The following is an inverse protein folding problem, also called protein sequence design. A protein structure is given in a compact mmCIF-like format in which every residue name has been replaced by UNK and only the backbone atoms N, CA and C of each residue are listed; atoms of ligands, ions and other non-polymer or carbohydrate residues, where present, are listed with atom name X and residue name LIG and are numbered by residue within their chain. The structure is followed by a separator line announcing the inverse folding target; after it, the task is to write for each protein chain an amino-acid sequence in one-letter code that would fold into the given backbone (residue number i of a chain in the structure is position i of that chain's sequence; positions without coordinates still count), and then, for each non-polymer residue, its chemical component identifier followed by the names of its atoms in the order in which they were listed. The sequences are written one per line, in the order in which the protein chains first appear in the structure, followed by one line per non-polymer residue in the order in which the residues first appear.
data_IF_768473945944
#
_entry.id   IF_768473945944
#
_cell.length_a   1.000
_cell.length_b   1.000
_cell.length_c   1.000
_cell.angle_alpha   90.00
_cell.angle_beta   90.00
_cell.angle_gamma   90.00
#
_symmetry.space_group_name_H-M   'P 1'
#
loop_
_entity.id
_entity.type
_entity.pdbx_description
1 polymer ?
#
# COMPACT_ATOMS: atom_id res chain seq x y z
N UNK A 1 -24.60 -3.33 5.70
CA UNK A 1 -23.76 -3.39 4.79
C UNK A 1 -23.07 -2.15 4.81
N UNK A 2 -22.03 -1.37 5.19
CA UNK A 2 -22.07 -0.34 5.00
C UNK A 2 -20.82 -0.23 3.90
N UNK A 3 -21.54 0.80 2.87
CA UNK A 3 -20.88 1.57 1.86
C UNK A 3 -19.72 2.00 2.58
N UNK A 4 -18.66 1.44 2.65
CA UNK A 4 -17.26 2.24 2.87
C UNK A 4 -17.10 3.29 1.27
N UNK A 5 -17.51 4.98 1.88
CA UNK A 5 -16.94 5.60 0.99
C UNK A 5 -15.58 5.41 0.25
N UNK A 6 -14.95 4.96 -0.41
CA UNK A 6 -13.60 6.13 -0.70
C UNK A 6 -13.69 6.94 -0.76
N UNK A 7 -12.88 7.75 0.57
CA UNK A 7 -12.80 8.11 0.90
C UNK A 7 -12.34 10.09 0.77
N UNK A 8 -11.07 9.28 0.92
CA UNK A 8 -9.83 10.23 0.04
C UNK A 8 -9.10 9.69 -1.35
N UNK A 9 -8.22 10.42 -2.31
CA UNK A 9 -7.31 9.99 -3.42
C UNK A 9 -5.83 10.41 -3.04
N UNK A 10 -5.23 9.68 -2.62
CA UNK A 10 -3.75 9.78 -2.66
C UNK A 10 -2.92 9.09 -4.11
N UNK A 11 -2.67 10.58 -3.86
CA UNK A 11 -2.02 11.09 -5.05
C UNK A 11 -0.50 9.73 -4.88
N UNK A 12 -0.13 8.91 -6.24
CA UNK A 12 1.00 8.09 -5.99
C UNK A 12 1.58 7.66 -7.30
N UNK A 13 2.95 8.39 -7.59
CA UNK A 13 3.87 8.08 -8.15
C UNK A 13 3.88 6.03 -8.86
N UNK A 14 4.20 5.82 -10.33
CA UNK A 14 4.20 4.51 -10.39
C UNK A 14 5.24 3.71 -9.52
N UNK A 15 6.21 3.87 -9.19
CA UNK A 15 7.05 3.16 -8.18
C UNK A 15 6.62 3.42 -6.71
N UNK A 16 5.80 4.37 -6.54
CA UNK A 16 4.71 4.13 -4.81
C UNK A 16 3.18 3.17 -5.19
N UNK A 17 3.04 3.00 -6.02
CA UNK A 17 1.92 2.40 -6.36
C UNK A 17 2.70 0.29 -6.76
N UNK A 18 3.69 0.27 -7.31
CA UNK A 18 4.47 -0.76 -7.62
C UNK A 18 5.08 -1.46 -5.91
N UNK A 19 5.38 -0.15 -5.00
CA UNK A 19 6.05 -1.22 -3.80
C UNK A 19 4.63 -1.22 -2.80
N UNK A 20 3.48 -0.92 -2.73
CA UNK A 20 2.36 -1.16 -1.94
C UNK A 20 2.20 -2.31 -2.75
N UNK A 21 1.85 -2.46 -4.08
CA UNK A 21 1.37 -4.11 -4.59
C UNK A 21 2.20 -4.99 -4.03
N UNK A 22 3.54 -4.73 -4.18
CA UNK A 22 4.43 -5.97 -3.57
C UNK A 22 3.99 -6.06 -1.70
N UNK A 23 3.92 -4.71 -0.99
CA UNK A 23 3.18 -5.21 0.17
C UNK A 23 2.07 -6.18 0.39
N UNK A 24 1.44 -5.81 -0.52
CA UNK A 24 0.26 -6.40 -0.43
C UNK A 24 -0.08 -7.96 -1.17
N UNK A 25 1.40 -8.30 -1.80
CA UNK A 25 1.26 -9.30 -2.57
C UNK A 25 2.07 -10.33 -0.94
N UNK A 26 3.13 -9.75 -0.23
CA UNK A 26 3.34 -10.45 0.97
C UNK A 26 2.69 -10.52 1.96
N UNK A 27 1.48 -9.60 2.24
CA UNK A 27 0.40 -10.06 2.61
C UNK A 27 -0.70 -11.15 2.41
N UNK A 28 -0.87 -11.04 1.26
CA UNK A 28 -1.31 -12.19 0.82
C UNK A 28 -0.58 -13.61 0.80
N UNK A 29 0.26 -13.86 0.41
CA UNK A 29 1.36 -15.05 0.79
C UNK A 29 1.66 -15.60 2.27
N UNK A 30 1.21 -14.63 3.30
CA UNK A 30 1.04 -15.04 4.92
C UNK A 30 -0.12 -15.36 4.94
N UNK A 31 -1.19 -15.13 4.30
CA UNK A 31 -2.71 -15.58 5.13
C UNK A 31 -3.19 -14.89 5.70
N UNK A 32 -2.40 -13.38 5.72
CA UNK A 32 -2.99 -12.78 6.65
C UNK A 32 -4.19 -11.95 6.38
N UNK A 33 -5.39 -12.17 7.62
CA UNK A 33 -6.89 -12.38 7.42
C UNK A 33 -7.53 -11.29 6.85
N UNK A 34 -8.05 -11.62 5.55
CA UNK A 34 -8.50 -10.57 4.32
C UNK A 34 -10.06 -10.44 4.58
N UNK A 35 -10.84 -10.67 5.66
CA UNK A 35 -11.84 -10.91 6.29
C UNK A 35 -13.03 -10.44 4.87
N UNK A 36 -12.50 -9.56 4.59
CA UNK A 36 -13.92 -8.92 3.40
C UNK A 36 -12.82 -8.81 1.70
N UNK A 37 -12.24 -9.16 1.62
CA UNK A 37 -11.83 -9.40 0.31
C UNK A 37 -10.80 -7.75 -0.03
N UNK A 38 -10.55 -7.35 0.78
CA UNK A 38 -9.82 -6.04 0.71
C UNK A 38 -8.11 -5.80 0.22
N UNK A 39 -7.60 -6.81 0.59
CA UNK A 39 -6.39 -6.72 -0.17
C UNK A 39 -5.67 -6.64 -1.76
N UNK A 40 -6.90 -7.69 -2.29
CA UNK A 40 -7.37 -7.82 -3.76
C UNK A 40 -7.91 -6.83 -4.24
N UNK A 41 -9.36 -5.95 -3.69
CA UNK A 41 -9.61 -5.08 -3.99
C UNK A 41 -8.96 -3.45 -3.77
N UNK A 42 -7.41 -3.23 -3.00
CA UNK A 42 -6.35 -2.63 -3.29
C UNK A 42 -5.46 -2.92 -4.45
N UNK A 43 -5.64 -3.97 -4.57
CA UNK A 43 -4.26 -4.45 -5.52
C UNK A 43 -4.88 -4.27 -7.15
N UNK A 44 -5.89 -4.69 -6.97
CA UNK A 44 -6.99 -4.78 -8.22
C UNK A 44 -6.77 -2.59 -8.81
N UNK A 45 -6.98 -2.17 -8.08
CA UNK A 45 -7.33 -0.59 -8.14
C UNK A 45 -6.37 0.42 -8.39
N UNK A 46 -5.09 -0.15 -7.47
CA UNK A 46 -3.80 0.23 -7.95
C UNK A 46 -3.11 -0.57 -9.41
N UNK A 47 -3.32 -1.98 -9.33
CA UNK A 47 -3.11 -2.57 -11.14
C UNK A 47 -3.58 -1.44 -12.21
N UNK A 48 -5.05 -1.18 -11.84
CA UNK A 48 -5.95 -0.66 -12.94
C UNK A 48 -5.60 1.07 -13.21
N UNK A 49 -4.54 1.90 -12.56
CA UNK A 49 -4.58 2.98 -12.25
C UNK A 49 -3.39 3.33 -13.83
N UNK A 50 -2.29 1.75 -13.91
CA UNK A 50 -1.62 2.47 -14.54
C UNK A 50 -1.44 1.14 -15.97
N UNK A 51 -1.44 1.32 -17.25
CA UNK A 51 -1.56 0.53 -18.03
C UNK A 51 -0.47 -0.31 -18.68
N UNK A 52 -0.15 -1.43 -19.16
CA UNK A 52 1.31 -2.61 -19.20
C UNK A 52 2.23 -2.27 -19.93
N UNK A 53 2.04 -0.68 -20.70
CA UNK A 53 3.49 -0.20 -21.00
C UNK A 53 4.36 0.57 -20.33
N UNK A 54 2.87 1.04 -18.71
CA UNK A 54 3.56 2.28 -18.36
C UNK A 54 4.29 1.54 -16.97
N UNK A 55 3.69 -0.04 -16.54
CA UNK A 55 4.43 -0.63 -15.40
C UNK A 55 5.27 -1.43 -16.06
N UNK A 56 5.57 -1.95 -17.49
CA UNK A 56 6.97 -2.58 -18.03
C UNK A 56 7.81 -1.53 -17.83
N UNK A 57 7.69 -0.32 -18.50
CA UNK A 57 8.59 0.91 -18.65
C UNK A 57 9.07 1.61 -17.14
N UNK A 58 7.96 1.17 -16.07
CA UNK A 58 8.23 2.24 -14.85
C UNK A 58 8.07 3.86 -15.12
N UNK A 59 7.73 4.01 -15.96
CA UNK A 59 7.54 5.52 -16.50
C UNK A 59 5.87 6.20 -16.83
N UNK A 60 6.05 6.72 -15.93
CA UNK A 60 4.13 7.41 -15.65
C UNK A 60 4.13 8.67 -15.04
N UNK A 61 3.04 9.34 -14.91
CA UNK A 61 2.12 10.52 -14.80
C UNK A 61 1.95 10.08 -13.31
N UNK A 62 2.06 10.43 -12.03
CA UNK A 62 1.34 10.40 -11.07
C UNK A 62 -0.24 10.23 -11.27
N UNK A 63 -0.89 9.44 -10.91
CA UNK A 63 -2.02 9.23 -10.57
C UNK A 63 -2.83 8.79 -9.06
N UNK A 64 -3.76 9.66 -9.00
CA UNK A 64 -5.20 9.20 -7.66
C UNK A 64 -5.33 8.18 -7.89
N UNK A 65 -5.26 7.32 -6.38
CA UNK A 65 -5.92 6.02 -6.26
C UNK A 65 -7.09 6.16 -4.98
N UNK A 66 -8.30 6.25 -5.46
CA UNK A 66 -9.29 6.10 -4.31
C UNK A 66 -8.76 4.83 -2.91
N UNK A 67 -8.52 5.46 -2.06
CA UNK A 67 -8.43 4.91 -0.63
C UNK A 67 -9.43 4.86 0.41
N UNK A 68 -9.35 3.94 1.10
CA UNK A 68 -10.29 4.44 2.54
C UNK A 68 -9.22 4.71 3.88
N UNK A 69 -9.57 4.56 4.85
CA UNK A 69 -9.18 4.68 5.60
C UNK A 69 -8.28 3.27 6.25
N UNK A 70 -9.50 2.15 6.07
CA UNK A 70 -9.31 1.10 6.03
C UNK A 70 -8.48 0.60 5.39
N UNK A 71 -8.00 0.75 3.95
CA UNK A 71 -6.87 0.70 3.28
C UNK A 71 -5.59 1.20 3.36
N UNK A 72 -5.90 2.23 4.22
CA UNK A 72 -4.47 2.84 4.80
C UNK A 72 -4.02 2.45 6.07
N UNK A 73 -4.75 1.46 6.58
CA UNK A 73 -4.85 0.79 8.15
C UNK A 73 -3.81 -0.84 7.91
N UNK A 74 -4.70 -1.06 6.12
CA UNK A 74 -4.25 -2.11 6.22
C UNK A 74 -2.53 -2.17 5.44
N UNK A 75 -2.37 -1.24 4.92
CA UNK A 75 -0.93 -0.77 4.09
C UNK A 75 -0.13 -0.70 5.91
N UNK A 76 -0.52 -0.08 6.56
CA UNK A 76 -0.03 0.17 7.39
C UNK A 76 0.28 -1.11 8.22
N UNK A 77 -0.48 -2.04 8.32
CA UNK A 77 0.32 -3.12 9.10
C UNK A 77 1.07 -4.01 8.16
N UNK A 78 0.90 -3.75 6.78
CA UNK A 78 1.46 -4.65 6.11
C UNK A 78 2.96 -4.44 6.16
N UNK A 79 3.40 -2.83 6.10
CA UNK A 79 4.71 -2.32 6.20
C UNK A 79 5.57 -2.79 7.54
N UNK A 80 4.44 -2.99 8.91
CA UNK A 80 4.82 -3.20 10.02
C UNK A 80 5.37 -4.86 9.96
N UNK A 81 4.06 -5.53 9.19
CA UNK A 81 4.99 -6.72 8.97
C UNK A 81 6.04 -7.49 7.97
N UNK A 82 6.06 -6.67 7.33
CA UNK A 82 7.04 -6.53 6.24
C UNK A 82 8.88 -5.93 6.76
N UNK A 83 8.75 -5.06 7.52
CA UNK A 83 9.70 -4.77 8.73
C UNK A 83 9.93 -5.85 9.39
N UNK A 84 9.05 -6.54 10.16
CA UNK A 84 9.15 -7.42 11.22
C UNK A 84 9.55 -8.94 10.82
N UNK A 85 9.17 -8.91 9.29
CA UNK A 85 9.89 -10.07 8.46
C UNK A 85 11.55 -9.81 7.61
N UNK A 86 11.85 -8.85 7.78
CA UNK A 86 13.02 -8.42 7.43
C UNK A 86 14.14 -8.32 7.78
N UNK A 87 14.15 -8.13 9.26
CA UNK A 87 14.97 -7.58 10.22
C UNK A 87 16.49 -8.65 10.42
N UNK A 88 15.88 -9.89 9.68
CA UNK A 88 17.50 -10.28 9.45
C UNK A 88 18.45 -10.27 8.56
N UNK A 89 17.86 -9.36 7.08
CA UNK A 89 18.01 -9.18 6.01
C UNK A 89 18.84 -8.11 5.69
N UNK A 90 19.84 -7.93 4.90
CA UNK A 90 21.06 -7.19 4.81
C UNK A 90 20.48 -5.68 4.63
N UNK A 91 19.25 -5.72 3.77
CA UNK A 91 18.67 -4.11 3.46
C UNK A 91 17.50 -4.32 4.71
N UNK A 92 17.61 -4.29 5.63
CA UNK A 92 16.08 -3.89 7.19
C UNK A 92 16.35 -2.16 7.27
N UNK A 93 17.26 -1.48 7.01
CA UNK A 93 17.48 -0.29 7.13
C UNK A 93 16.76 0.16 5.92
N UNK A 94 16.92 -0.09 4.59
CA UNK A 94 16.08 0.27 3.49
C UNK A 94 14.97 -0.03 3.62
N UNK A 95 14.54 -1.28 3.99
CA UNK A 95 12.43 -1.15 4.50
C UNK A 95 12.45 -0.24 5.79
N UNK A 96 12.91 0.06 6.41
CA UNK A 96 12.44 0.46 7.32
C UNK A 96 12.19 2.25 7.07
N UNK A 97 13.48 3.01 6.13
CA UNK A 97 13.31 4.37 5.35
C UNK A 97 12.03 4.24 4.64
N UNK A 98 11.73 2.92 4.01
CA UNK A 98 10.86 2.95 2.78
C UNK A 98 9.40 2.97 3.59
N UNK A 99 9.11 1.99 4.26
CA UNK A 99 7.96 1.92 5.30
C UNK A 99 7.26 3.61 6.00
N UNK A 100 8.38 3.88 6.80
CA UNK A 100 8.09 5.66 7.25
C UNK A 100 7.81 6.31 5.94
N UNK A 101 8.63 6.41 5.07
CA UNK A 101 8.04 7.44 4.58
C UNK A 101 6.86 7.03 3.24
N UNK A 102 6.22 5.84 3.36
CA UNK A 102 4.62 5.41 3.41
C UNK A 102 4.11 5.68 3.93
N UNK A 103 3.90 5.26 5.36
CA UNK A 103 3.37 5.94 7.00
C UNK A 103 3.42 7.32 6.54
N UNK A 104 4.15 8.08 5.82
CA UNK A 104 4.23 9.34 6.50
C UNK A 104 2.90 10.41 5.37
N UNK A 105 3.32 9.45 4.13
CA UNK A 105 2.46 9.96 3.23
C UNK A 105 0.49 9.27 3.58
N UNK A 106 0.21 8.46 3.99
CA UNK A 106 -0.54 7.69 4.30
C UNK A 106 -1.00 8.83 5.83
N UNK A 107 -0.23 8.92 6.63
CA UNK A 107 -1.10 10.23 7.65
C UNK A 107 -1.24 11.66 6.92
N UNK A 108 -0.51 12.00 5.92
CA UNK A 108 -1.32 13.11 5.56
C UNK A 108 -2.56 13.15 4.88
N UNK A 109 -2.76 11.83 4.19
CA UNK A 109 -4.34 11.62 3.33
C UNK A 109 -4.76 11.09 4.81
N UNK A 110 -4.51 10.59 5.54
CA UNK A 110 -5.62 9.97 6.32
C UNK A 110 -4.84 9.86 7.43
N UNK A 111 -5.07 11.70 8.45
CA UNK A 111 -4.18 11.55 9.98
C UNK A 111 -4.84 10.31 10.86
N UNK A 112 -3.58 10.39 11.58
CA UNK A 112 -4.04 9.00 13.03
C UNK A 112 -3.88 7.79 12.38
N UNK A 113 -3.57 7.60 10.63
CA UNK A 113 -3.61 5.86 10.93
C UNK A 113 -2.55 5.16 11.01
N UNK A 114 -1.51 5.75 11.84
CA UNK A 114 -0.30 5.03 12.03
C UNK A 114 -0.54 4.74 13.75
N UNK A 115 -1.71 5.28 14.40
CA UNK A 115 -1.91 5.32 16.05
C UNK A 115 -2.13 4.17 16.43
N UNK A 116 -2.95 3.67 15.52
CA UNK A 116 -3.42 2.00 15.89
C UNK A 116 -3.24 0.66 15.72
#
# INVERSE_FOLDING_TARGET
MSDEYLGETMTLPIEGAAALRQILGILTDHEIEDADGRLDALDQRLSLAWNGEEWASMVATERGIPMSRRDAELLVRGLRFTEMMSTHLPFFDQVCAVSDWIVSELNEVFPGVSDG
#
